data_IF_228314891366
#
_entry.id   IF_228314891366
#
_cell.length_a   1.000
_cell.length_b   1.000
_cell.length_c   1.000
_cell.angle_alpha   90.00
_cell.angle_beta   90.00
_cell.angle_gamma   90.00
#
_symmetry.space_group_name_H-M   'P 1'
#
loop_
_entity.id
_entity.type
_entity.pdbx_description
1 polymer ?
#
# COMPACT_ATOMS: atom_id res chain seq x y z
N UNK A 1 -7.50 7.25 2.89
CA UNK A 1 -9.14 7.15 2.78
C UNK A 1 -9.18 7.19 1.17
N UNK A 2 -9.78 6.59 0.53
CA UNK A 2 -11.02 6.54 -0.83
C UNK A 2 -11.96 7.64 -0.75
N UNK A 3 -12.35 8.64 -1.20
CA UNK A 3 -13.30 10.30 -1.13
C UNK A 3 -13.75 10.18 -2.21
N UNK A 4 -15.23 10.00 -2.02
CA UNK A 4 -15.81 10.33 -2.89
C UNK A 4 -17.07 11.50 -2.10
N UNK A 5 -17.55 12.24 -3.14
CA UNK A 5 -18.21 13.68 -3.24
C UNK A 5 -19.73 13.52 -4.25
N UNK A 6 -21.12 13.43 -3.39
CA UNK A 6 -22.24 13.59 -3.71
C UNK A 6 -23.01 14.85 -3.71
N UNK A 7 -24.02 15.25 -3.98
CA UNK A 7 -24.19 16.42 -3.71
C UNK A 7 -25.26 16.46 -2.51
N UNK A 8 -24.75 15.76 -1.51
CA UNK A 8 -25.41 16.51 -0.35
C UNK A 8 -24.34 15.41 1.12
N UNK A 9 -23.33 14.90 0.51
CA UNK A 9 -22.60 13.81 1.49
C UNK A 9 -20.94 13.82 1.07
N UNK A 10 -19.99 13.33 1.99
CA UNK A 10 -18.59 12.78 1.55
C UNK A 10 -18.90 11.42 2.10
N UNK A 11 -18.28 10.66 0.68
CA UNK A 11 -18.47 9.20 1.19
C UNK A 11 -17.25 8.98 1.42
N UNK A 12 -16.74 8.10 2.54
CA UNK A 12 -15.49 8.22 3.15
C UNK A 12 -14.84 6.53 2.89
N UNK A 13 -14.33 5.93 2.26
CA UNK A 13 -13.72 4.32 2.58
C UNK A 13 -11.83 4.04 2.95
N UNK A 14 -12.10 3.30 4.11
CA UNK A 14 -10.88 3.09 4.58
C UNK A 14 -9.67 2.44 3.18
N UNK A 15 -8.66 3.01 3.08
CA UNK A 15 -7.51 2.06 2.34
C UNK A 15 -7.28 0.75 2.37
N UNK A 16 -7.37 0.21 3.90
CA UNK A 16 -7.82 -0.97 4.05
C UNK A 16 -8.44 -2.01 3.58
N UNK A 17 -10.18 -1.25 3.75
CA UNK A 17 -10.86 -1.38 3.07
C UNK A 17 -11.03 -2.34 1.81
N UNK A 18 -10.35 -1.20 0.92
CA UNK A 18 -10.01 -1.68 -0.62
C UNK A 18 -9.23 -2.14 -0.61
N UNK A 19 -8.29 -2.70 0.36
CA UNK A 19 -6.91 -3.92 0.34
C UNK A 19 -7.73 -4.88 0.55
N UNK A 20 -8.82 -5.15 1.07
CA UNK A 20 -9.80 -6.22 1.71
C UNK A 20 -10.27 -6.62 0.22
N UNK A 21 -11.68 -5.77 -0.01
CA UNK A 21 -12.21 -6.01 -1.17
C UNK A 21 -11.48 -6.39 -2.29
N UNK A 22 -9.76 -6.40 -2.29
CA UNK A 22 -9.54 -6.48 -3.71
C UNK A 22 -8.89 -7.72 -3.65
N UNK A 23 -8.44 -8.38 -2.39
CA UNK A 23 -8.18 -9.63 -1.61
C UNK A 23 -9.05 -10.60 -2.06
N UNK A 24 -10.84 -10.41 -1.76
CA UNK A 24 -11.76 -10.86 -2.00
C UNK A 24 -12.45 -11.29 -3.46
N UNK A 25 -11.73 -9.93 -4.11
CA UNK A 25 -11.97 -10.49 -5.91
C UNK A 25 -10.56 -11.05 -6.06
N UNK A 26 -9.69 -11.07 -6.11
CA UNK A 26 -8.61 -12.38 -6.15
C UNK A 26 -8.55 -13.22 -5.58
N UNK A 27 -9.07 -13.86 -4.44
CA UNK A 27 -9.39 -15.22 -4.48
C UNK A 27 -10.00 -16.18 -5.32
N UNK A 28 -10.86 -15.33 -6.26
CA UNK A 28 -11.45 -16.13 -7.30
C UNK A 28 -10.56 -16.56 -8.79
N UNK A 29 -9.78 -15.46 -8.60
CA UNK A 29 -9.07 -16.10 -9.26
C UNK A 29 -7.75 -16.91 -9.54
N UNK A 30 -7.93 -17.90 -8.75
CA UNK A 30 -6.96 -19.08 -8.16
C UNK A 30 -6.75 -19.88 -9.48
N UNK A 31 -8.03 -20.18 -10.15
CA UNK A 31 -7.86 -20.91 -11.80
C UNK A 31 -6.94 -20.30 -12.41
N UNK A 32 -6.75 -19.12 -12.47
CA UNK A 32 -5.66 -18.95 -13.72
C UNK A 32 -4.62 -18.74 -13.22
N UNK A 33 -4.27 -18.98 -11.99
CA UNK A 33 -2.48 -19.64 -11.20
C UNK A 33 -2.71 -20.95 -10.86
N UNK A 34 -2.84 -21.90 -11.54
CA UNK A 34 -3.04 -23.45 -11.34
C UNK A 34 -1.55 -23.75 -10.97
N UNK A 35 -1.41 -24.54 -9.83
CA UNK A 35 0.11 -25.22 -9.21
C UNK A 35 0.87 -23.99 -9.37
N UNK A 36 0.55 -22.77 -9.11
CA UNK A 36 1.52 -21.24 -8.62
C UNK A 36 1.46 -21.77 -6.46
N UNK A 37 2.83 -21.84 -6.72
CA UNK A 37 3.21 -22.59 -5.31
C UNK A 37 3.25 -20.87 -4.29
N UNK A 38 3.19 -19.71 -4.87
CA UNK A 38 3.05 -18.50 -4.47
C UNK A 38 1.56 -17.86 -4.35
N UNK A 39 0.84 -18.55 -4.88
CA UNK A 39 -0.62 -18.18 -4.83
C UNK A 39 -1.58 -17.59 -3.35
N UNK A 40 -0.99 -17.99 -2.36
CA UNK A 40 -1.93 -17.95 -1.40
C UNK A 40 -0.79 -16.68 -0.54
N UNK A 41 0.66 -17.08 -0.96
CA UNK A 41 1.23 -15.84 -0.38
C UNK A 41 1.07 -14.10 -1.14
N UNK A 42 0.94 -14.37 -2.43
CA UNK A 42 0.40 -12.93 -3.02
C UNK A 42 -0.89 -12.78 -3.22
N UNK A 43 -2.01 -13.63 -2.61
CA UNK A 43 -3.08 -12.89 -2.36
C UNK A 43 -2.86 -12.18 -1.19
N UNK A 44 -2.09 -13.09 0.05
CA UNK A 44 -2.16 -12.22 1.29
C UNK A 44 -1.64 -10.99 0.88
N UNK A 45 -0.38 -10.62 -0.03
CA UNK A 45 -0.29 -9.57 -0.22
C UNK A 45 -0.93 -8.44 -0.88
N UNK A 46 -1.79 -8.73 -1.94
CA UNK A 46 -2.60 -7.99 -2.24
C UNK A 46 -4.27 -7.98 -0.62
N UNK A 47 -4.28 -8.41 -0.07
CA UNK A 47 -5.24 -8.36 1.29
C UNK A 47 -4.68 -7.40 2.37
N UNK A 48 -3.35 -7.29 2.03
CA UNK A 48 -2.18 -6.47 3.04
C UNK A 48 -1.50 -5.02 2.59
N UNK A 49 -2.00 -5.19 0.99
CA UNK A 49 -1.06 -3.83 0.02
C UNK A 49 -1.28 -2.86 0.73
N UNK A 50 -2.30 -1.64 1.40
CA UNK A 50 -2.58 -1.22 2.35
C UNK A 50 -2.42 -1.00 3.60
N UNK A 51 -2.15 -1.82 3.97
CA UNK A 51 -1.58 -2.40 5.70
C UNK A 51 -1.21 -0.94 6.51
N UNK A 52 -0.42 -0.17 5.77
CA UNK A 52 0.15 1.13 6.35
C UNK A 52 -0.96 2.32 6.63
N UNK A 53 -2.55 2.14 5.90
CA UNK A 53 -2.88 3.23 5.78
C UNK A 53 -3.94 3.02 7.10
N UNK A 54 -4.02 1.77 7.91
CA UNK A 54 -5.05 1.67 8.87
C UNK A 54 -4.96 2.52 10.29
N UNK A 55 -3.30 3.00 10.27
CA UNK A 55 -3.83 4.31 11.16
C UNK A 55 -3.99 5.77 10.69
N UNK A 56 -3.62 5.73 9.75
CA UNK A 56 -4.26 7.01 8.68
C UNK A 56 -5.40 7.40 8.38
N UNK A 57 -6.14 6.40 8.78
CA UNK A 57 -7.74 6.30 8.35
C UNK A 57 -8.35 6.33 9.78
N UNK A 58 -8.08 5.68 10.42
CA UNK A 58 -8.68 5.97 12.13
C UNK A 58 -9.33 7.32 12.29
N UNK A 59 -8.37 8.24 11.87
CA UNK A 59 -8.72 9.41 12.40
C UNK A 59 -8.51 10.76 11.04
N UNK A 60 -9.49 11.00 9.83
CA UNK A 60 -9.53 11.42 8.72
C UNK A 60 -9.35 13.04 9.16
N UNK A 61 -8.31 13.44 8.33
CA UNK A 61 -7.68 14.82 8.63
C UNK A 61 -8.59 15.68 7.36
N UNK A 62 -9.08 16.89 7.84
CA UNK A 62 -9.53 17.78 7.14
C UNK A 62 -8.73 18.73 6.16
N UNK A 63 -8.89 18.99 4.77
CA UNK A 63 -7.96 20.09 4.13
C UNK A 63 -8.86 20.99 3.59
N UNK A 64 -8.14 22.15 4.62
CA UNK A 64 -8.86 23.52 4.50
C UNK A 64 -8.90 23.87 2.78
N UNK A 65 -8.14 23.55 2.25
CA UNK A 65 -7.68 24.30 0.70
C UNK A 65 -8.59 23.62 0.01
N UNK A 66 -9.25 22.24 0.05
CA UNK A 66 -10.47 21.50 -0.80
C UNK A 66 -11.40 21.92 -0.23
N UNK A 67 -11.54 22.04 1.19
CA UNK A 67 -13.06 21.93 1.72
C UNK A 67 -13.41 20.38 2.11
N UNK A 68 -12.46 19.28 1.90
CA UNK A 68 -12.81 17.98 2.01
C UNK A 68 -11.75 17.25 2.82
N UNK A 69 -11.89 16.10 3.49
CA UNK A 69 -11.02 15.29 4.14
C UNK A 69 -9.75 15.14 2.66
N UNK A 70 -8.61 15.34 3.60
CA UNK A 70 -7.81 14.46 2.27
C UNK A 70 -7.99 13.04 2.31
N UNK A 71 -7.52 12.95 1.07
CA UNK A 71 -7.75 11.57 0.18
C UNK A 71 -6.26 11.14 0.25
N UNK A 72 -6.31 9.67 -0.15
CA UNK A 72 -5.19 8.94 -0.62
C UNK A 72 -4.14 9.94 -1.80
N UNK A 73 -4.93 10.39 -2.62
CA UNK A 73 -4.07 11.13 -3.55
C UNK A 73 -3.09 12.22 -3.10
N UNK A 74 -3.94 13.15 -2.70
CA UNK A 74 -3.62 14.37 -1.62
C UNK A 74 -3.24 14.49 -0.25
N UNK A 75 -3.07 13.18 0.39
CA UNK A 75 -2.72 13.56 2.10
C UNK A 75 -1.38 13.46 1.48
N UNK A 76 -0.63 14.30 3.06
CA UNK A 76 0.67 14.77 3.21
C UNK A 76 2.14 13.58 3.04
N UNK A 77 2.58 13.61 2.11
CA UNK A 77 3.82 12.77 1.63
C UNK A 77 4.63 12.22 3.20
N UNK A 78 5.21 12.98 3.86
CA UNK A 78 5.94 12.54 4.81
C UNK A 78 5.27 12.04 6.23
N UNK A 79 4.25 11.96 6.05
CA UNK A 79 3.02 10.57 7.12
C UNK A 79 2.71 9.41 6.50
N UNK A 80 2.86 9.85 5.32
CA UNK A 80 2.57 8.24 4.34
C UNK A 80 3.71 7.79 4.60
N UNK A 81 5.01 8.05 4.20
CA UNK A 81 6.22 7.54 3.87
C UNK A 81 6.63 6.58 5.44
N UNK A 82 6.39 7.43 6.77
CA UNK A 82 6.50 6.50 8.10
C UNK A 82 5.18 5.49 8.02
N UNK A 83 4.23 5.91 7.23
CA UNK A 83 2.91 4.76 7.78
C UNK A 83 3.72 3.42 6.46
N UNK A 84 3.97 3.80 5.38
CA UNK A 84 4.14 3.01 4.24
C UNK A 84 5.40 1.92 5.05
N UNK A 85 6.73 2.38 5.86
CA UNK A 85 7.63 1.86 5.90
C UNK A 85 6.85 0.77 7.10
N UNK A 86 6.51 1.40 8.11
CA UNK A 86 5.29 0.58 9.39
C UNK A 86 4.84 -0.76 8.74
N UNK A 87 4.08 -0.27 7.77
CA UNK A 87 3.36 -1.24 6.67
C UNK A 87 3.94 -2.28 6.20
N UNK A 88 4.68 -1.76 5.44
CA UNK A 88 6.10 -2.83 5.30
C UNK A 88 6.46 -3.49 5.82
N UNK A 89 7.04 -3.54 7.46
CA UNK A 89 7.78 -4.06 8.03
C UNK A 89 6.73 -5.23 8.45
N UNK A 90 5.48 -4.84 8.67
CA UNK A 90 4.62 -5.64 9.33
C UNK A 90 4.39 -7.09 8.41
N UNK A 91 4.04 -6.59 7.02
CA UNK A 91 3.39 -7.65 6.13
C UNK A 91 4.98 -8.49 5.48
N UNK A 92 5.60 -7.97 5.76
CA UNK A 92 7.50 -9.03 5.66
C UNK A 92 7.84 -9.75 7.34
N UNK A 93 7.00 -9.41 8.33
CA UNK A 93 7.11 -10.22 9.54
C UNK A 93 6.04 -11.43 9.49
N UNK A 94 4.53 -11.08 8.62
CA UNK A 94 3.60 -11.95 8.50
C UNK A 94 4.26 -12.96 7.29
N UNK A 95 4.75 -12.57 5.83
CA UNK A 95 5.18 -13.13 5.00
C UNK A 95 6.31 -12.59 3.77
N UNK A 96 7.77 -13.34 3.82
CA UNK A 96 8.50 -12.59 3.19
C UNK A 96 8.44 -12.12 1.77
N UNK A 97 7.09 -13.02 0.81
CA UNK A 97 7.30 -13.20 -0.32
C UNK A 97 6.28 -11.77 -0.49
N UNK A 98 5.02 -11.90 0.42
CA UNK A 98 4.06 -11.03 0.62
C UNK A 98 4.53 -9.45 0.68
N UNK A 99 5.54 -9.29 1.83
CA UNK A 99 6.24 -7.85 1.96
C UNK A 99 7.01 -7.61 1.08
N UNK A 100 7.87 -8.39 -0.36
CA UNK A 100 8.12 -7.77 -1.03
C UNK A 100 7.35 -7.66 -2.29
N UNK A 101 6.26 -7.91 -2.67
CA UNK A 101 5.40 -7.17 -3.65
C UNK A 101 4.77 -6.35 -3.29
N UNK A 102 4.23 -6.11 -1.89
CA UNK A 102 3.98 -4.74 -1.47
C UNK A 102 5.20 -3.64 -1.90
N UNK A 103 6.19 -4.03 -0.75
CA UNK A 103 7.65 -3.22 -1.20
C UNK A 103 7.86 -2.71 -3.07
N UNK A 104 7.16 -3.80 -3.86
CA UNK A 104 7.27 -3.00 -5.50
C UNK A 104 6.33 -2.22 -5.81
N UNK A 105 4.85 -3.05 -5.42
CA UNK A 105 4.13 -2.28 -5.52
C UNK A 105 4.07 -0.48 -4.85
N UNK A 106 4.80 -0.44 -3.55
CA UNK A 106 4.60 0.64 -3.26
C UNK A 106 5.88 1.90 -3.88
N UNK A 107 6.70 0.80 -4.57
CA UNK A 107 8.02 1.40 -5.47
C UNK A 107 7.59 2.34 -6.40
N UNK A 108 6.05 1.84 -6.98
CA UNK A 108 5.86 1.62 -8.39
C UNK A 108 4.90 3.11 -8.65
N UNK A 109 4.62 3.67 -7.45
CA UNK A 109 3.80 4.86 -7.64
C UNK A 109 4.79 6.07 -7.86
N UNK A 110 4.24 6.59 -8.56
CA UNK A 110 4.91 7.47 -9.61
C UNK A 110 5.51 8.89 -8.81
N UNK A 111 4.81 9.24 -7.69
CA UNK A 111 5.77 9.78 -6.43
C UNK A 111 7.00 9.16 -6.12
N UNK A 112 7.56 8.09 -6.11
CA UNK A 112 8.42 8.38 -6.12
C UNK A 112 9.73 8.29 -7.23
N UNK A 113 9.45 8.20 -8.27
CA UNK A 113 10.27 7.53 -9.61
C UNK A 113 11.23 8.83 -10.18
N UNK A 114 10.62 9.48 -9.66
CA UNK A 114 11.80 11.07 -9.77
C UNK A 114 11.60 12.23 -8.87
N UNK A 115 11.36 11.86 -7.94
CA UNK A 115 11.62 12.61 -6.77
C UNK A 115 12.89 13.37 -6.22
N UNK A 116 12.76 14.59 -6.29
CA UNK A 116 13.35 15.29 -5.37
C UNK A 116 13.93 15.63 -4.07
N UNK A 117 12.52 15.27 -3.32
CA UNK A 117 11.87 15.37 -1.60
C UNK A 117 13.46 13.97 -1.08
N UNK A 118 14.15 14.37 -0.30
CA UNK A 118 15.19 13.76 0.38
C UNK A 118 14.62 11.86 1.23
N UNK A 119 13.95 12.20 1.56
CA UNK A 119 12.71 10.99 2.24
C UNK A 119 11.73 10.16 1.47
N UNK A 120 11.67 10.51 0.09
CA UNK A 120 11.81 9.88 -0.94
C UNK A 120 12.29 8.98 -1.46
N UNK A 121 13.55 9.94 -1.53
CA UNK A 121 14.77 9.24 -2.19
C UNK A 121 15.40 7.91 -1.11
N UNK A 122 15.38 8.21 0.15
CA UNK A 122 15.71 7.44 1.05
C UNK A 122 14.74 6.22 1.50
N UNK A 123 13.27 6.61 0.96
CA UNK A 123 12.47 5.69 1.22
C UNK A 123 13.25 4.62 -0.33
N UNK A 124 13.06 5.10 -1.70
CA UNK A 124 13.10 4.43 -2.70
C UNK A 124 14.66 3.02 -2.42
N UNK A 125 15.43 4.01 -1.65
CA UNK A 125 16.87 3.10 -1.45
C UNK A 125 16.86 2.05 -0.80
N UNK A 126 15.86 2.22 0.54
CA UNK A 126 15.36 1.24 1.62
C UNK A 126 15.03 0.20 0.62
N UNK A 127 13.56 0.58 0.24
CA UNK A 127 13.03 -0.35 -0.56
C UNK A 127 13.85 -1.43 -1.61
N UNK A 128 14.31 -0.30 -2.13
CA UNK A 128 15.33 -1.51 -3.21
C UNK A 128 16.34 -2.13 -2.74
N UNK A 129 16.72 -1.99 -1.51
CA UNK A 129 17.78 -3.05 -0.79
C UNK A 129 16.74 -3.91 -0.39
N UNK A 130 15.38 -3.99 0.39
CA UNK A 130 14.73 -4.74 0.91
C UNK A 130 14.40 -5.59 -0.12
N UNK A 131 14.10 -5.34 -1.14
CA UNK A 131 13.87 -6.05 -2.44
C UNK A 131 15.07 -7.12 -2.99
N UNK A 132 16.09 -6.61 -3.49
CA UNK A 132 17.49 -7.36 -3.60
C UNK A 132 17.53 -8.05 -2.47
N UNK A 133 17.69 -8.31 -1.21
CA UNK A 133 18.13 -9.43 -0.43
C UNK A 133 16.96 -10.27 -0.02
N UNK A 134 16.03 -10.04 -0.63
CA UNK A 134 14.54 -11.20 -0.61
C UNK A 134 14.85 -11.83 -1.85
N UNK A 135 14.80 -11.27 -3.28
CA UNK A 135 14.83 -11.54 -4.46
C UNK A 135 15.63 -12.87 -4.25
N UNK A 136 17.22 -12.64 -3.83
CA UNK A 136 18.15 -13.62 -3.46
C UNK A 136 17.92 -14.87 -2.28
N UNK A 137 17.04 -14.66 -1.61
CA UNK A 137 16.29 -16.01 -1.18
C UNK A 137 15.17 -16.66 -1.47
N UNK A 138 14.69 -16.10 -2.47
CA UNK A 138 13.32 -16.89 -3.35
C UNK A 138 13.90 -17.65 -4.01
N UNK A 139 15.23 -18.16 -4.65
CA UNK A 139 15.94 -18.95 -5.53
C UNK A 139 16.23 -20.19 -4.94
#
# INVERSE_FOLDING_TARGET
MVVRETEHEIIMVRQHDHAQLSGEIAKHFKSFFTDDPYFEDTLLAIYQHDLGWVRLDEVPMWNDRTSLPFSFMDFPLLPKLTHYTYGLDQIERMNKYAGLLCSLHYASFGVFRNSTVPECIDFSRHECLRQHHRRIKLD
#
